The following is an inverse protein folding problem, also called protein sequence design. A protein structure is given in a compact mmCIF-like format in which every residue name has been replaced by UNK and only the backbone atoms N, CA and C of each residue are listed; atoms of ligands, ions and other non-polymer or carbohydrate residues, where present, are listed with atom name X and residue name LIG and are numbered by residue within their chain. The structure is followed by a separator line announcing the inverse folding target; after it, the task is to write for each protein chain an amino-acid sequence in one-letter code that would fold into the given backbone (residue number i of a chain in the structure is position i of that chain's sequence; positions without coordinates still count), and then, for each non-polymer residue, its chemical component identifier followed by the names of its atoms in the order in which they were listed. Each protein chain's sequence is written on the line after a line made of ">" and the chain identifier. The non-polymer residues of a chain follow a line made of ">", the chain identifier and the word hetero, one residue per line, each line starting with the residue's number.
data_IF_418397333338
#
_entry.id   IF_418397333338
#
_cell.length_a   1.000
_cell.length_b   1.000
_cell.length_c   1.000
_cell.angle_alpha   90.00
_cell.angle_beta   90.00
_cell.angle_gamma   90.00
#
_symmetry.space_group_name_H-M   'P 1'
#
loop_
_entity.id
_entity.type
_entity.pdbx_description
1 polymer ?
#
# COMPACT_ATOMS: atom_id res chain seq x y z
N UNK A 1 -6.33 5.23 -25.69
CA UNK A 1 -5.53 4.66 -24.25
C UNK A 1 -4.05 5.25 -25.01
N UNK A 2 -3.03 5.65 -24.37
CA UNK A 2 -2.29 6.52 -24.68
C UNK A 2 -1.00 4.96 -25.19
N UNK A 3 -0.68 4.62 -25.96
CA UNK A 3 0.47 4.14 -26.45
C UNK A 3 1.61 4.33 -25.47
N UNK A 4 2.22 3.52 -24.62
CA UNK A 4 3.20 3.48 -23.60
C UNK A 4 3.26 2.26 -22.54
N UNK A 5 4.50 2.10 -22.07
CA UNK A 5 4.59 1.51 -20.89
C UNK A 5 4.32 2.10 -19.45
N UNK A 6 3.60 1.33 -18.29
CA UNK A 6 3.45 1.95 -17.17
C UNK A 6 4.44 1.43 -16.64
N UNK A 7 5.15 2.49 -15.87
CA UNK A 7 5.94 2.31 -14.69
C UNK A 7 5.55 1.95 -13.77
N UNK A 8 5.59 0.85 -12.78
CA UNK A 8 5.41 0.32 -11.37
C UNK A 8 6.87 -0.36 -10.38
N UNK A 9 7.06 0.76 -9.44
CA UNK A 9 8.03 0.37 -8.23
C UNK A 9 7.73 0.21 -7.49
N UNK A 10 8.13 -0.39 -6.50
CA UNK A 10 8.22 -1.67 -5.72
C UNK A 10 7.11 -2.74 -5.86
N UNK A 11 7.38 -3.46 -7.60
CA UNK A 11 7.04 -4.52 -7.91
C UNK A 11 7.05 -5.93 -7.71
N UNK A 12 7.86 -6.19 -6.68
CA UNK A 12 8.25 -7.39 -6.03
C UNK A 12 7.09 -7.63 -4.70
N UNK A 13 6.88 -6.28 -4.21
CA UNK A 13 6.02 -6.00 -2.78
C UNK A 13 4.50 -6.68 -3.12
N UNK A 14 3.81 -6.63 -1.97
CA UNK A 14 2.68 -7.01 -1.76
C UNK A 14 1.86 -5.69 -2.84
N UNK A 15 1.62 -4.52 -2.81
CA UNK A 15 0.73 -3.84 -3.62
C UNK A 15 1.19 -3.38 -4.97
N UNK A 16 2.31 -3.55 -5.22
CA UNK A 16 3.31 -3.15 -6.36
C UNK A 16 2.93 -4.53 -7.25
N UNK A 17 2.57 -5.66 -7.41
CA UNK A 17 2.86 -7.03 -7.87
C UNK A 17 1.16 -6.97 -8.24
N UNK A 18 0.17 -6.54 -7.74
CA UNK A 18 -1.11 -6.56 -7.51
C UNK A 18 -1.63 -5.73 -8.54
N UNK A 19 -1.00 -4.55 -8.36
CA UNK A 19 -0.88 -2.88 -9.66
C UNK A 19 -0.51 -3.90 -11.03
N UNK A 20 0.91 -4.61 -10.74
CA UNK A 20 1.05 -4.84 -12.20
C UNK A 20 0.88 -5.99 -13.44
N UNK A 21 0.13 -6.40 -12.04
CA UNK A 21 -0.60 -8.16 -12.72
C UNK A 21 -2.34 -6.98 -13.39
N UNK A 22 -2.84 -6.55 -12.07
CA UNK A 22 -4.30 -6.13 -12.96
C UNK A 22 -3.57 -5.17 -14.37
N UNK A 23 -2.53 -4.62 -14.44
CA UNK A 23 -2.12 -3.75 -15.39
C UNK A 23 -1.72 -4.82 -16.61
N UNK A 24 -1.35 -6.02 -16.80
CA UNK A 24 -0.83 -6.83 -17.51
C UNK A 24 -1.87 -7.56 -18.17
N UNK A 25 -3.00 -8.19 -16.86
CA UNK A 25 -4.08 -8.36 -17.55
C UNK A 25 -5.02 -7.76 -18.40
N UNK A 26 -5.08 -6.51 -18.18
CA UNK A 26 -5.97 -5.04 -19.00
C UNK A 26 -5.14 -4.97 -20.21
N UNK A 27 -4.18 -6.13 -20.39
CA UNK A 27 -3.01 -5.96 -21.74
C UNK A 27 -2.41 -4.89 -22.34
N UNK A 28 -1.75 -4.07 -20.57
CA UNK A 28 -0.92 -2.89 -21.03
C UNK A 28 0.69 -3.30 -20.69
N UNK A 29 1.03 -2.49 -21.25
CA UNK A 29 2.82 -2.64 -21.08
C UNK A 29 3.01 -2.59 -19.86
N UNK A 30 3.81 -2.93 -18.90
CA UNK A 30 4.13 -2.76 -17.49
C UNK A 30 6.11 -2.81 -17.49
N UNK A 31 6.74 -1.79 -16.80
CA UNK A 31 7.59 -1.71 -16.26
C UNK A 31 8.03 -1.87 -15.01
N UNK A 32 8.48 -2.85 -14.97
CA UNK A 32 8.62 -3.37 -13.19
C UNK A 32 10.02 -3.08 -12.48
N UNK A 33 10.11 -2.40 -11.47
CA UNK A 33 11.10 -2.13 -10.89
C UNK A 33 10.95 -2.25 -9.63
N UNK A 34 12.13 -2.69 -8.92
CA UNK A 34 12.06 -3.14 -7.07
C UNK A 34 14.04 -3.44 -6.92
N UNK A 35 13.99 -2.64 -5.77
CA UNK A 35 15.37 -3.05 -4.84
C UNK A 35 15.95 -4.61 -4.85
N UNK A 36 15.41 -5.09 -5.37
CA UNK A 36 15.10 -6.53 -5.20
C UNK A 36 15.69 -7.24 -6.68
N UNK A 37 16.51 -8.23 -7.22
CA UNK A 37 16.09 -8.67 -8.32
C UNK A 37 14.88 -10.10 -8.13
N UNK A 38 13.95 -10.09 -9.01
CA UNK A 38 13.00 -11.13 -8.63
C UNK A 38 12.25 -11.58 -10.61
N UNK A 39 12.08 -12.80 -10.30
CA UNK A 39 11.12 -13.03 -11.19
C UNK A 39 9.98 -13.39 -10.21
N UNK A 40 8.94 -12.29 -10.03
CA UNK A 40 7.45 -13.28 -9.85
C UNK A 40 6.60 -13.40 -10.55
N UNK A 41 6.21 -14.61 -10.43
CA UNK A 41 5.47 -15.67 -11.13
C UNK A 41 5.81 -15.75 -12.71
N UNK A 42 7.34 -15.94 -13.02
CA UNK A 42 8.12 -15.58 -14.01
C UNK A 42 8.13 -14.74 -14.92
N UNK A 43 7.64 -13.24 -14.57
CA UNK A 43 7.85 -12.26 -14.62
C UNK A 43 8.89 -11.41 -14.45
N UNK A 44 9.97 -10.56 -15.28
CA UNK A 44 11.13 -10.04 -14.93
C UNK A 44 10.68 -8.78 -14.40
N UNK A 45 11.19 -8.36 -13.58
CA UNK A 45 11.28 -7.10 -12.44
C UNK A 45 13.03 -6.67 -12.63
N UNK A 46 13.23 -5.23 -12.92
CA UNK A 46 14.05 -4.82 -13.08
C UNK A 46 14.80 -4.45 -12.14
N UNK A 47 16.13 -4.49 -11.38
CA UNK A 47 16.51 -4.34 -10.46
C UNK A 47 16.66 -2.78 -9.98
N UNK A 48 16.18 -2.23 -8.89
CA UNK A 48 16.69 -0.96 -9.16
C UNK A 48 16.01 -0.01 -7.71
N UNK A 49 17.06 0.83 -6.73
CA UNK A 49 16.98 0.80 -5.83
C UNK A 49 16.78 2.59 -6.31
N UNK A 50 15.49 3.13 -5.66
CA UNK A 50 14.90 4.49 -5.40
C UNK A 50 15.86 5.57 -5.43
N UNK A 51 16.84 5.02 -5.47
CA UNK A 51 18.08 6.57 -4.24
C UNK A 51 18.90 6.24 -5.80
N UNK A 52 19.18 5.42 -6.56
CA UNK A 52 19.81 5.49 -7.56
C UNK A 52 19.70 6.08 -9.10
N UNK A 53 19.18 7.64 -8.84
CA UNK A 53 18.04 7.79 -10.18
C UNK A 53 19.21 7.81 -11.23
N UNK A 54 20.22 7.76 -11.91
CA UNK A 54 21.07 7.21 -12.80
C UNK A 54 20.43 5.85 -13.90
N UNK A 55 20.37 4.89 -12.21
CA UNK A 55 20.01 3.75 -13.11
C UNK A 55 18.53 3.60 -12.94
N UNK A 56 17.64 4.79 -12.44
CA UNK A 56 16.18 4.74 -12.96
C UNK A 56 16.38 5.39 -14.46
N UNK A 57 16.96 6.55 -14.68
CA UNK A 57 16.76 7.05 -15.91
C UNK A 57 17.61 5.94 -17.61
N UNK A 58 18.35 5.07 -16.61
CA UNK A 58 18.75 4.21 -17.59
C UNK A 58 17.81 2.98 -17.95
N UNK A 59 16.99 2.65 -17.47
CA UNK A 59 16.13 1.48 -17.08
C UNK A 59 14.73 2.20 -18.16
N UNK A 60 14.70 3.45 -18.00
CA UNK A 60 13.41 3.96 -19.18
C UNK A 60 13.92 4.95 -19.97
N UNK A 61 15.41 4.83 -20.75
CA UNK A 61 15.64 5.19 -21.71
C UNK A 61 15.33 4.77 -23.01
N UNK A 62 14.64 5.70 -23.84
CA UNK A 62 14.19 5.20 -24.79
C UNK A 62 12.66 5.01 -25.13
N UNK A 63 11.84 5.22 -23.64
CA UNK A 63 10.34 4.48 -23.25
C UNK A 63 9.77 5.79 -23.35
N UNK A 64 8.43 5.33 -23.99
CA UNK A 64 7.31 6.19 -23.52
C UNK A 64 6.60 5.73 -22.25
N UNK A 65 6.57 6.75 -21.08
CA UNK A 65 5.78 6.29 -20.07
C UNK A 65 4.17 6.92 -20.23
N UNK A 66 3.80 6.24 -19.85
CA UNK A 66 2.51 6.34 -20.10
C UNK A 66 1.75 6.67 -18.55
N UNK A 67 2.21 6.14 -18.11
CA UNK A 67 2.08 6.66 -16.44
C UNK A 67 3.29 6.11 -15.66
N UNK A 68 3.16 6.58 -14.12
CA UNK A 68 4.20 5.55 -13.11
C UNK A 68 2.85 5.14 -11.85
N UNK A 69 2.59 3.89 -11.43
CA UNK A 69 2.37 3.98 -9.79
C UNK A 69 3.79 3.49 -9.07
N UNK A 70 3.58 4.49 -8.11
CA UNK A 70 4.74 4.60 -6.98
C UNK A 70 4.51 4.08 -5.99
N UNK A 71 4.40 2.73 -5.88
CA UNK A 71 4.11 1.72 -4.93
C UNK A 71 6.14 1.63 -4.00
N UNK A 72 6.65 1.87 -4.97
CA UNK A 72 8.08 1.76 -3.82
C UNK A 72 8.79 2.61 -2.22
N UNK A 73 8.28 1.88 -1.61
CA UNK A 73 8.65 2.31 -0.36
C UNK A 73 9.70 1.20 0.63
N UNK A 74 9.68 1.71 2.23
CA UNK A 74 9.81 1.13 3.25
C UNK A 74 8.83 1.39 3.91
N UNK A 75 7.76 -0.06 4.11
CA UNK A 75 6.35 0.61 4.34
C UNK A 75 6.10 -0.14 5.66
N UNK A 76 5.40 1.11 6.52
CA UNK A 76 4.54 0.47 8.12
C UNK A 76 6.00 1.44 9.31
N UNK A 77 5.22 1.56 9.86
CA UNK A 77 5.63 2.48 11.10
C UNK A 77 6.67 1.57 11.77
N UNK A 78 6.93 0.15 11.58
CA UNK A 78 7.25 -0.89 12.61
C UNK A 78 8.97 -1.29 11.64
N UNK A 79 8.77 -0.56 10.19
CA UNK A 79 10.40 -0.39 9.20
C UNK A 79 11.32 0.48 9.75
N UNK A 80 12.69 -0.41 9.56
CA UNK A 80 13.18 0.59 9.61
C UNK A 80 13.39 1.43 11.00
N UNK A 81 12.69 0.85 11.86
CA UNK A 81 12.74 1.75 12.99
C UNK A 81 14.22 2.13 13.72
N UNK A 82 14.88 1.58 13.70
CA UNK A 82 16.58 1.27 13.82
C UNK A 82 17.47 2.43 13.10
N UNK A 83 17.21 2.05 11.78
CA UNK A 83 17.54 3.07 10.66
C UNK A 83 16.79 4.23 10.26
N UNK A 84 16.54 5.72 11.10
CA UNK A 84 15.37 6.26 10.52
C UNK A 84 16.17 7.24 9.21
N UNK A 85 17.34 7.12 8.69
CA UNK A 85 18.26 7.65 7.44
C UNK A 85 17.86 7.20 6.30
N UNK A 86 17.70 5.34 6.63
CA UNK A 86 17.21 4.71 5.39
C UNK A 86 15.84 5.32 5.18
N UNK A 87 14.97 5.36 5.81
CA UNK A 87 13.50 5.95 5.78
C UNK A 87 13.32 7.01 5.28
N UNK A 88 14.52 7.80 5.58
CA UNK A 88 14.17 9.49 4.77
C UNK A 88 14.72 9.32 3.05
N UNK A 89 15.87 8.26 3.05
CA UNK A 89 16.28 8.15 1.89
C UNK A 89 15.63 7.51 0.72
N UNK A 90 14.95 6.61 1.08
CA UNK A 90 13.91 5.62 0.36
C UNK A 90 12.77 6.16 -0.01
N UNK A 91 12.08 6.87 1.19
CA UNK A 91 10.67 7.27 1.17
C UNK A 91 10.38 8.49 0.37
N UNK A 92 11.38 9.39 0.90
CA UNK A 92 11.51 11.01 0.47
C UNK A 92 12.01 11.31 -0.45
N UNK A 93 13.72 11.12 -0.54
CA UNK A 93 14.73 11.13 -1.70
C UNK A 93 14.36 10.14 -2.81
N UNK A 94 14.07 9.24 -2.50
CA UNK A 94 13.21 7.84 -4.03
C UNK A 94 12.30 8.70 -4.21
N UNK A 95 11.31 9.01 -3.38
CA UNK A 95 9.93 9.79 -3.97
C UNK A 95 10.61 10.76 -4.98
N UNK A 96 11.09 11.52 -4.75
CA UNK A 96 11.21 12.85 -5.75
C UNK A 96 12.16 12.15 -6.67
N UNK A 97 13.14 11.32 -6.71
CA UNK A 97 13.90 10.74 -7.92
C UNK A 97 12.72 10.54 -9.20
N UNK A 98 11.86 9.79 -8.31
CA UNK A 98 10.94 9.16 -9.55
C UNK A 98 9.64 9.88 -9.77
N UNK A 99 9.58 10.79 -9.26
CA UNK A 99 8.63 12.31 -9.80
C UNK A 99 9.58 12.72 -10.81
N UNK A 100 11.07 13.21 -10.77
CA UNK A 100 11.67 14.05 -11.53
C UNK A 100 11.78 13.16 -12.72
N UNK A 101 11.87 11.61 -12.54
CA UNK A 101 12.28 11.20 -13.66
C UNK A 101 10.52 11.01 -14.40
N UNK A 102 9.40 10.87 -13.54
CA UNK A 102 8.19 10.79 -14.35
C UNK A 102 8.13 12.25 -15.09
N UNK A 103 8.49 13.48 -14.53
CA UNK A 103 8.66 14.86 -15.00
C UNK A 103 9.51 15.04 -16.55
N UNK A 104 10.60 14.41 -16.32
CA UNK A 104 11.73 14.43 -17.73
C UNK A 104 11.29 13.35 -18.61
N UNK A 105 10.78 12.47 -18.44
CA UNK A 105 10.41 11.35 -19.39
C UNK A 105 8.68 11.34 -19.99
N UNK A 106 8.07 12.81 -19.33
CA UNK A 106 6.47 13.17 -19.65
C UNK A 106 5.54 12.51 -19.43
N UNK A 107 5.92 11.46 -18.09
CA UNK A 107 5.17 10.60 -17.71
C UNK A 107 3.45 11.46 -17.74
N UNK A 108 2.33 10.41 -18.78
CA UNK A 108 0.80 11.13 -18.36
C UNK A 108 0.08 11.46 -17.24
N UNK A 109 0.80 10.21 -16.06
CA UNK A 109 0.28 10.56 -14.92
C UNK A 109 1.34 10.08 -13.73
N UNK A 110 0.94 10.36 -12.31
CA UNK A 110 2.06 9.91 -11.29
C UNK A 110 0.71 9.33 -9.98
N UNK A 111 0.68 8.27 -10.18
CA UNK A 111 -0.16 7.72 -9.28
C UNK A 111 1.12 7.68 -7.60
N UNK A 112 0.40 8.06 -6.59
CA UNK A 112 1.47 8.19 -5.12
C UNK A 112 0.69 7.00 -4.19
N UNK A 113 1.16 5.81 -3.86
CA UNK A 113 0.96 4.94 -2.93
C UNK A 113 1.31 5.90 -1.43
N UNK A 114 0.25 6.63 -1.02
CA UNK A 114 0.41 7.08 0.01
C UNK A 114 -0.20 6.05 1.83
N UNK A 115 -0.05 6.70 2.29
CA UNK A 115 -1.05 5.94 3.73
C UNK A 115 -2.05 6.93 4.59
N UNK A 116 -3.08 6.28 5.48
CA UNK A 116 -3.51 6.99 6.16
C UNK A 116 -2.89 7.80 7.50
N UNK A 117 -1.27 6.83 8.01
CA UNK A 117 -0.53 7.25 9.12
C UNK A 117 0.18 8.36 8.73
N UNK A 118 -0.28 9.16 7.28
CA UNK A 118 0.08 10.59 6.93
C UNK A 118 -1.13 11.53 8.14
N UNK A 119 -2.38 11.12 8.50
CA UNK A 119 -2.77 12.01 9.30
C UNK A 119 -2.75 12.09 10.64
N UNK A 120 -2.00 11.04 11.29
CA UNK A 120 -1.27 10.53 12.80
C UNK A 120 -2.93 10.56 13.34
N UNK A 121 -2.80 10.74 14.64
CA UNK A 121 -4.07 10.69 15.70
C UNK A 121 -5.10 10.70 14.80
N UNK A 122 -6.44 10.46 15.13
CA UNK A 122 -7.41 11.58 14.84
C UNK A 122 -8.61 11.17 15.97
N UNK A 123 -9.19 12.25 16.35
CA UNK A 123 -10.30 12.23 16.86
C UNK A 123 -12.02 12.06 16.53
N UNK A 124 -12.08 12.49 15.10
CA UNK A 124 -13.43 12.30 14.44
C UNK A 124 -13.78 11.18 14.49
N UNK A 125 -15.66 11.57 14.13
CA UNK A 125 -16.08 10.27 14.49
C UNK A 125 -15.82 9.89 12.82
N UNK A 126 -15.50 10.65 11.54
CA UNK A 126 -15.65 9.91 10.56
C UNK A 126 -14.80 11.44 10.16
N UNK A 127 -13.39 10.78 9.82
CA UNK A 127 -12.33 11.08 9.23
C UNK A 127 -12.15 12.29 8.12
N UNK A 128 -13.11 13.43 7.89
CA UNK A 128 -12.55 14.01 5.87
C UNK A 128 -11.24 13.84 5.81
N UNK A 129 -10.79 13.80 4.48
CA UNK A 129 -9.83 14.16 3.48
C UNK A 129 -9.05 15.31 3.80
N UNK A 130 -9.44 16.19 4.05
CA UNK A 130 -8.58 17.72 4.04
C UNK A 130 -7.91 17.76 5.00
N UNK A 131 -8.19 17.28 6.77
CA UNK A 131 -7.92 17.41 7.52
C UNK A 131 -6.58 17.50 7.78
N UNK A 132 -6.06 18.61 8.63
CA UNK A 132 -4.48 18.83 8.14
C UNK A 132 -3.56 17.56 8.71
N UNK A 133 -2.56 17.33 7.81
CA UNK A 133 -1.75 16.06 8.06
C UNK A 133 -0.72 16.34 9.81
N UNK A 134 -0.83 15.20 10.99
CA UNK A 134 -0.18 15.51 11.63
C UNK A 134 0.56 14.34 12.25
N UNK A 135 1.39 13.65 11.08
CA UNK A 135 2.32 12.40 11.56
C UNK A 135 2.68 11.88 12.87
N UNK A 136 2.96 11.17 13.45
CA UNK A 136 3.69 10.99 14.18
C UNK A 136 4.54 9.91 14.74
N UNK A 137 4.45 9.36 13.10
CA UNK A 137 5.47 8.31 12.99
C UNK A 137 6.46 8.91 11.71
N UNK A 138 8.11 8.42 11.83
CA UNK A 138 8.74 8.50 10.57
C UNK A 138 8.18 8.02 8.94
N UNK A 139 7.53 7.32 9.05
CA UNK A 139 6.89 6.54 8.03
C UNK A 139 5.69 7.22 7.59
N UNK A 140 4.69 7.62 8.73
CA UNK A 140 3.64 8.46 8.33
C UNK A 140 4.05 10.36 7.68
N UNK A 141 5.07 10.74 8.40
CA UNK A 141 5.67 12.26 8.09
C UNK A 141 6.25 11.93 6.70
N UNK A 142 7.22 10.68 6.19
CA UNK A 142 7.69 10.35 4.74
C UNK A 142 6.14 10.24 3.67
N UNK A 143 5.24 10.01 4.17
CA UNK A 143 4.35 9.79 3.29
C UNK A 143 3.26 11.41 3.02
N UNK A 144 3.22 11.52 3.95
CA UNK A 144 2.60 13.19 3.87
C UNK A 144 3.30 14.12 3.43
N UNK A 145 4.95 14.34 3.70
CA UNK A 145 6.39 14.65 2.79
C UNK A 145 5.64 14.50 1.32
N UNK A 146 5.95 13.10 0.66
CA UNK A 146 5.35 12.72 -0.74
C UNK A 146 4.37 13.30 -1.61
N UNK A 147 2.81 13.42 -0.55
CA UNK A 147 1.91 13.86 -1.10
C UNK A 147 2.59 15.51 -1.53
N UNK A 148 3.01 16.07 -0.72
CA UNK A 148 3.83 17.23 -0.77
C UNK A 148 4.59 17.76 -1.76
N UNK A 149 5.64 16.85 -2.01
CA UNK A 149 6.13 16.95 -3.60
C UNK A 149 5.26 16.41 -4.56
N UNK A 150 4.40 15.16 -4.43
CA UNK A 150 3.18 15.56 -5.80
C UNK A 150 2.34 16.29 -5.97
N UNK A 151 2.04 17.24 -5.23
CA UNK A 151 1.55 18.54 -4.93
C UNK A 151 2.26 19.89 -6.08
N UNK A 152 3.83 19.91 -5.33
CA UNK A 152 4.26 21.12 -5.74
C UNK A 152 5.07 20.37 -7.41
N UNK A 153 4.67 19.51 -7.66
CA UNK A 153 5.57 18.77 -9.27
C UNK A 153 4.03 19.75 -9.89
N UNK A 154 3.25 19.19 -9.75
CA UNK A 154 1.68 19.38 -9.71
C UNK A 154 1.59 21.09 -10.80
N UNK A 155 2.21 21.62 -9.20
CA UNK A 155 1.82 22.93 -9.75
C UNK A 155 2.92 23.55 -10.36
N UNK A 156 4.14 23.16 -10.04
CA UNK A 156 5.32 23.80 -10.54
C UNK A 156 5.69 23.59 -12.21
N UNK A 157 5.41 22.33 -12.46
CA UNK A 157 5.53 21.65 -13.66
C UNK A 157 4.72 20.73 -14.48
N UNK A 158 3.31 21.19 -13.68
CA UNK A 158 2.36 20.51 -14.91
C UNK A 158 2.23 19.08 -14.29
N UNK A 159 3.40 18.20 -13.91
CA UNK A 159 3.25 16.52 -13.55
C UNK A 159 1.94 16.37 -13.42
N UNK A 160 0.57 15.40 -13.87
CA UNK A 160 -0.50 15.01 -13.44
C UNK A 160 -0.38 14.01 -12.51
N UNK A 161 -0.24 14.25 -11.09
CA UNK A 161 -0.05 13.66 -10.39
C UNK A 161 -1.24 13.59 -8.75
N UNK A 162 -1.55 12.20 -8.46
CA UNK A 162 -2.28 12.08 -7.32
C UNK A 162 -1.71 11.22 -6.34
N UNK A 163 -2.48 11.26 -4.88
CA UNK A 163 -1.67 10.61 -3.95
C UNK A 163 -3.20 9.69 -3.48
N UNK A 164 -2.79 8.75 -3.14
CA UNK A 164 -3.92 8.02 -2.26
C UNK A 164 -3.50 7.29 -0.99
N UNK A 165 -4.00 7.62 0.14
CA UNK A 165 -4.09 7.37 1.55
C UNK A 165 -5.20 6.09 1.48
N UNK A 166 -4.10 4.93 1.37
CA UNK A 166 -3.96 3.92 1.75
C UNK A 166 -4.53 3.10 3.42
N UNK A 167 -5.73 2.59 3.58
CA UNK A 167 -5.31 2.27 4.95
C UNK A 167 -4.32 1.03 5.54
N UNK A 168 -4.40 0.62 6.13
CA UNK A 168 -3.77 -1.14 6.18
C UNK A 168 -4.00 -2.52 5.18
N UNK A 169 -3.34 -2.00 4.27
CA UNK A 169 -3.04 -3.17 3.09
C UNK A 169 -2.94 -4.33 3.79
N UNK A 170 -3.88 -5.32 3.58
CA UNK A 170 -3.34 -7.30 3.72
C UNK A 170 -4.10 -8.00 2.72
N UNK A 171 -2.99 -9.22 2.61
CA UNK A 171 -3.28 -10.21 1.23
C UNK A 171 -2.09 -10.90 1.30
N UNK A 172 -2.37 -11.52 0.36
CA UNK A 172 -0.78 -12.22 -0.62
C UNK A 172 0.18 -11.58 -0.54
N UNK A 173 1.41 -12.01 -0.38
CA UNK A 173 2.28 -11.44 -0.61
C UNK A 173 2.60 -10.28 0.26
N UNK A 174 2.41 -10.34 1.51
CA UNK A 174 2.46 -9.40 2.81
C UNK A 174 3.44 -10.16 3.59
N UNK A 175 5.13 -9.26 3.07
CA UNK A 175 6.09 -9.91 4.10
C UNK A 175 6.45 -9.00 5.36
N UNK A 176 6.01 -7.78 5.58
CA UNK A 176 6.14 -6.92 6.77
C UNK A 176 4.81 -7.41 7.48
N UNK A 177 5.25 -7.03 9.35
CA UNK A 177 4.43 -7.43 10.17
C UNK A 177 2.93 -7.30 9.96
N UNK A 178 2.23 -8.22 10.23
CA UNK A 178 0.55 -8.11 9.79
C UNK A 178 -0.06 -8.76 11.05
N UNK A 179 -1.09 -8.27 11.51
CA UNK A 179 -1.63 -8.96 12.77
C UNK A 179 -2.54 -10.18 12.22
N UNK A 180 -3.38 -9.65 10.88
CA UNK A 180 -4.28 -10.60 10.10
C UNK A 180 -3.29 -11.79 9.74
N UNK A 181 -1.94 -11.68 9.00
CA UNK A 181 -1.48 -12.60 8.40
C UNK A 181 -0.64 -13.59 9.58
N UNK A 182 -0.44 -13.12 10.96
CA UNK A 182 0.14 -13.77 11.76
C UNK A 182 -1.05 -14.68 12.31
N UNK A 183 -2.41 -14.03 12.64
CA UNK A 183 -3.68 -14.91 13.47
C UNK A 183 -3.71 -15.82 12.78
N UNK A 184 -4.04 -15.54 10.96
CA UNK A 184 -4.00 -16.75 9.80
C UNK A 184 -3.34 -18.20 9.75
N UNK A 185 -1.59 -17.31 9.74
CA UNK A 185 -0.46 -18.44 9.29
C UNK A 185 -0.72 -19.48 10.97
N UNK A 186 -1.03 -18.92 11.87
CA UNK A 186 -0.68 -19.63 13.31
C UNK A 186 -1.82 -20.64 13.72
N UNK A 187 -2.89 -20.14 13.45
CA UNK A 187 -4.15 -21.16 13.34
C UNK A 187 -4.18 -21.88 11.92
N UNK A 188 -3.32 -22.10 10.82
CA UNK A 188 -3.43 -22.88 9.95
C UNK A 188 -1.86 -24.12 10.74
N UNK A 189 -1.52 -23.20 11.17
CA UNK A 189 -0.13 -24.07 11.52
C UNK A 189 -0.61 -24.90 13.26
N UNK A 190 -1.62 -24.81 13.45
CA UNK A 190 -2.18 -25.43 15.25
C UNK A 190 -1.06 -24.44 16.37
N UNK A 191 -0.56 -23.24 15.65
CA UNK A 191 -0.20 -22.45 16.92
C UNK A 191 -1.48 -21.55 17.61
N UNK A 192 -0.81 -21.30 19.05
CA UNK A 192 -1.78 -19.99 19.44
C UNK A 192 -1.28 -19.02 18.99
N UNK A 193 -1.86 -17.72 18.87
CA UNK A 193 -1.39 -16.01 18.65
C UNK A 193 -1.69 -15.45 19.94
N UNK A 194 -0.68 -14.79 20.76
CA UNK A 194 -0.90 -13.50 21.75
C UNK A 194 -0.73 -12.41 21.32
N UNK A 195 -1.87 -11.42 21.39
CA UNK A 195 -1.60 -10.01 20.65
C UNK A 195 -1.56 -9.10 22.76
N UNK A 196 -0.48 -8.55 23.01
CA UNK A 196 -0.05 -8.39 24.18
C UNK A 196 -1.47 -7.00 24.28
N UNK A 197 -1.62 -6.10 23.39
CA UNK A 197 -2.02 -5.19 23.17
C UNK A 197 -3.79 -5.11 22.34
N UNK A 198 -4.73 -4.19 22.44
CA UNK A 198 -4.98 -4.03 21.38
C UNK A 198 -6.61 -4.59 21.32
N UNK A 199 -6.88 -4.63 22.29
CA UNK A 199 -8.24 -5.18 22.35
C UNK A 199 -9.67 -4.03 21.98
N UNK A 200 -9.80 -3.08 22.42
CA UNK A 200 -10.04 -1.69 22.04
C UNK A 200 -9.68 -0.78 21.01
N UNK A 201 -8.32 -1.45 20.57
CA UNK A 201 -7.62 -0.55 19.46
C UNK A 201 -8.15 -0.77 18.20
N UNK A 202 -8.84 -0.11 17.50
CA UNK A 202 -9.51 -0.12 16.25
C UNK A 202 -8.15 0.54 14.84
N UNK A 203 -8.70 -0.11 14.09
CA UNK A 203 -7.79 -0.41 12.90
C UNK A 203 -8.68 -0.83 11.35
N UNK A 204 -8.38 -0.01 10.38
CA UNK A 204 -9.15 -0.13 8.87
C UNK A 204 -8.04 -0.95 8.16
N UNK A 205 -8.64 -1.71 7.50
CA UNK A 205 -7.87 -2.94 6.35
C UNK A 205 -8.60 -2.60 5.00
N UNK A 206 -7.75 -3.14 4.05
CA UNK A 206 -8.22 -2.63 3.02
C UNK A 206 -7.45 -4.03 2.60
N UNK A 207 -8.18 -4.70 1.65
CA UNK A 207 -7.58 -5.88 0.85
C UNK A 207 -6.91 -5.68 -0.53
N UNK A 208 -5.61 -6.17 -1.04
CA UNK A 208 -4.89 -6.28 -1.51
C UNK A 208 -5.17 -5.33 -2.82
N UNK A 209 -5.87 -6.56 -3.40
CA UNK A 209 -6.74 -6.58 -4.96
C UNK A 209 -7.73 -5.10 -4.83
N UNK A 210 -7.88 -4.71 -3.93
CA UNK A 210 -9.37 -3.43 -3.55
C UNK A 210 -8.08 -2.03 -3.60
N UNK A 211 -7.55 -2.29 -3.08
CA UNK A 211 -6.09 -1.35 -3.08
C UNK A 211 -5.55 -0.97 -4.50
N UNK A 212 -5.23 -1.92 -5.08
CA UNK A 212 -4.72 -2.37 -6.08
C UNK A 212 -5.74 -1.46 -7.31
N UNK A 213 -6.58 -2.14 -7.35
CA UNK A 213 -7.91 -1.28 -8.17
C UNK A 213 -8.53 0.01 -8.05
N UNK A 214 -7.84 0.47 -6.96
CA UNK A 214 -7.89 1.72 -6.72
C UNK A 214 -6.78 2.83 -7.31
N UNK A 215 -5.76 2.22 -6.86
CA UNK A 215 -4.30 2.80 -7.82
C UNK A 215 -4.26 2.64 -9.25
N UNK A 216 -5.09 1.84 -10.01
CA UNK A 216 -5.08 1.70 -11.19
C UNK A 216 -6.66 2.47 -12.23
N UNK A 217 -7.55 2.69 -10.66
CA UNK A 217 -9.09 3.77 -11.25
C UNK A 217 -7.98 5.18 -11.39
N UNK A 218 -7.12 5.41 -10.41
CA UNK A 218 -6.32 6.67 -9.99
C UNK A 218 -5.52 7.05 -11.50
N UNK A 219 -4.99 5.74 -12.01
CA UNK A 219 -3.98 6.17 -13.19
C UNK A 219 -4.98 6.19 -14.58
N UNK A 220 -6.13 5.77 -14.46
CA UNK A 220 -6.55 5.43 -15.70
C UNK A 220 -7.95 6.59 -15.86
N UNK A 221 -8.34 7.78 -14.89
CA UNK A 221 -9.07 8.39 -14.69
C UNK A 221 -8.48 9.81 -14.94
N UNK A 222 -9.24 10.20 -16.24
CA UNK A 222 -8.83 11.84 -16.87
C UNK A 222 -9.36 12.79 -15.64
N UNK A 223 -8.84 14.22 -15.25
CA UNK A 223 -9.54 15.50 -14.87
C UNK A 223 -9.80 15.19 -13.34
N UNK A 224 -9.00 14.46 -12.22
CA UNK A 224 -9.38 13.95 -10.92
C UNK A 224 -9.78 15.48 -10.49
N UNK A 225 -10.98 15.97 -9.72
CA UNK A 225 -10.70 17.30 -9.17
C UNK A 225 -9.84 17.67 -7.66
N UNK A 226 -9.36 16.23 -7.37
CA UNK A 226 -8.59 16.44 -6.04
C UNK A 226 -7.04 15.69 -6.95
N UNK A 227 -6.18 16.05 -5.41
CA UNK A 227 -4.89 15.87 -5.80
C UNK A 227 -4.82 14.74 -4.46
N UNK A 228 -5.33 14.03 -3.71
CA UNK A 228 -5.72 13.28 -3.34
C UNK A 228 -6.64 12.66 -2.93
N UNK A 229 -6.96 11.27 -2.28
CA UNK A 229 -7.63 10.33 -2.23
C UNK A 229 -7.84 9.60 -0.82
N UNK A 230 -8.70 9.16 -0.20
CA UNK A 230 -8.55 8.29 0.85
C UNK A 230 -9.16 7.19 0.60
N UNK A 231 -8.33 6.06 0.48
CA UNK A 231 -8.99 4.41 0.32
C UNK A 231 -9.05 3.55 1.34
N UNK A 232 -10.00 2.99 1.94
CA UNK A 232 -10.06 1.77 3.18
C UNK A 232 -11.30 0.84 2.55
N UNK A 233 -11.15 -0.15 3.16
CA UNK A 233 -11.87 -1.28 3.01
C UNK A 233 -13.26 -0.85 3.57
N UNK A 234 -13.73 0.07 3.78
CA UNK A 234 -14.78 0.35 4.95
C UNK A 234 -15.20 0.49 6.23
N UNK A 235 -14.28 -1.37 6.71
CA UNK A 235 -14.97 -1.15 7.72
C UNK A 235 -13.35 -0.82 8.96
N UNK A 236 -14.18 -0.32 10.10
CA UNK A 236 -13.14 0.23 11.43
C UNK A 236 -13.32 -0.86 12.52
N UNK A 237 -12.21 -2.01 12.68
CA UNK A 237 -12.46 -3.04 13.59
C UNK A 237 -11.32 -3.39 14.30
N UNK A 238 -12.11 -3.36 15.53
CA UNK A 238 -10.83 -3.66 16.51
C UNK A 238 -10.06 -4.99 16.64
N UNK A 239 -9.02 -5.25 16.98
CA UNK A 239 -8.23 -6.47 17.29
C UNK A 239 -9.05 -7.55 17.28
N UNK A 240 -10.07 -7.41 18.69
CA UNK A 240 -10.57 -8.38 19.40
C UNK A 240 -12.14 -8.48 18.21
N UNK A 241 -12.75 -7.53 17.38
CA UNK A 241 -13.45 -8.02 16.33
C UNK A 241 -12.48 -8.80 15.14
N UNK A 242 -11.42 -8.03 14.79
CA UNK A 242 -10.74 -9.26 13.96
C UNK A 242 -10.49 -10.75 14.32
N UNK A 243 -10.14 -10.61 15.15
CA UNK A 243 -9.65 -11.67 15.65
C UNK A 243 -11.19 -12.79 15.87
N UNK A 244 -12.19 -12.29 16.00
CA UNK A 244 -13.47 -12.70 15.97
C UNK A 244 -13.73 -13.15 14.22
N UNK A 245 -13.51 -12.22 13.43
CA UNK A 245 -13.59 -12.60 11.89
C UNK A 245 -12.72 -14.01 11.53
N UNK A 246 -11.36 -13.80 12.24
CA UNK A 246 -10.41 -14.89 11.59
C UNK A 246 -10.77 -16.20 11.94
N UNK A 247 -11.38 -16.78 13.40
CA UNK A 247 -12.10 -17.51 14.05
C UNK A 247 -13.23 -17.80 13.38
N UNK A 248 -14.36 -16.93 12.57
CA UNK A 248 -15.53 -17.25 12.06
C UNK A 248 -14.75 -18.00 10.45
N UNK A 249 -13.76 -17.95 10.34
CA UNK A 249 -13.10 -18.58 8.54
C UNK A 249 -12.66 -19.49 9.07
N UNK A 250 -11.64 -19.98 10.28
CA UNK A 250 -10.75 -20.84 11.02
C UNK A 250 -10.79 -20.93 12.48
N UNK A 251 -12.32 -21.91 12.36
CA UNK A 251 -12.75 -22.34 13.88
C UNK A 251 -12.17 -22.46 14.65
N UNK A 252 -10.62 -23.50 14.58
CA UNK A 252 -9.65 -23.96 15.46
C UNK A 252 -8.76 -22.63 15.88
N UNK A 253 -9.05 -21.50 15.25
CA UNK A 253 -7.99 -20.39 15.68
C UNK A 253 -8.31 -20.23 17.05
N UNK A 254 -6.69 -20.41 17.84
CA UNK A 254 -6.20 -20.32 18.84
C UNK A 254 -6.18 -18.59 19.31
N UNK A 255 -6.47 -17.39 19.22
CA UNK A 255 -6.71 -16.46 19.63
C UNK A 255 -6.66 -15.39 20.92
N UNK A 256 -5.74 -14.66 21.71
CA UNK A 256 -6.29 -13.73 22.38
C UNK A 256 -5.47 -12.24 22.53
N UNK A 257 -5.95 -11.59 22.65
CA UNK A 257 -5.75 -10.05 22.49
C UNK A 257 -5.70 -9.88 23.73
N UNK A 258 -5.29 -8.89 24.24
CA UNK A 258 -5.34 -8.15 25.44
C UNK A 258 -5.37 -6.64 25.36
N UNK A 259 -5.77 -6.13 26.62
CA UNK A 259 -5.61 -4.88 26.85
C UNK A 259 -4.74 -3.88 26.59
N UNK A 260 -4.87 -2.09 25.78
CA UNK A 260 -4.21 -1.32 25.59
C UNK A 260 -4.18 -0.88 24.21
N UNK A 261 -3.30 -0.07 23.95
CA UNK A 261 -3.45 0.48 22.50
C UNK A 261 -2.30 -0.18 21.89
N UNK A 262 -1.85 -0.04 20.21
CA UNK A 262 -0.81 -0.30 19.80
C UNK A 262 0.53 0.96 20.28
N UNK A 263 1.46 0.26 20.90
CA UNK A 263 2.80 0.90 20.82
C UNK A 263 3.53 1.34 19.93
N UNK A 264 3.19 1.28 18.08
CA UNK A 264 3.88 1.63 17.29
C UNK A 264 3.34 2.52 16.33
N UNK A 265 1.45 2.21 15.94
CA UNK A 265 0.90 2.76 15.93
C UNK A 265 -0.38 3.75 16.32
N UNK A 266 -0.85 4.93 15.60
CA UNK A 266 -1.70 5.74 15.87
C UNK A 266 -2.96 5.66 15.53
N UNK A 267 -3.74 5.36 16.67
CA UNK A 267 -5.20 5.07 17.37
C UNK A 267 -5.58 6.47 16.10
N UNK A 268 -6.69 6.18 14.85
CA UNK A 268 -7.25 6.45 14.15
C UNK A 268 -8.85 6.14 14.16
N UNK A 269 -9.60 7.01 13.46
CA UNK A 269 -11.05 6.80 13.53
C UNK A 269 -11.70 6.36 12.12
N UNK A 270 -13.02 6.17 11.39
CA UNK A 270 -13.38 6.05 10.34
C UNK A 270 -12.89 7.11 9.43
N UNK A 271 -12.02 6.64 8.03
CA UNK A 271 -12.19 8.03 7.14
C UNK A 271 -13.60 7.79 6.34
N UNK A 272 -13.38 8.46 5.88
CA UNK A 272 -14.63 9.35 4.65
C UNK A 272 -14.21 9.04 3.17
N UNK A 273 -14.36 7.96 2.69
CA UNK A 273 -14.19 7.59 1.50
C UNK A 273 -14.83 7.74 0.15
N UNK A 274 -15.80 9.41 0.09
CA UNK A 274 -17.06 9.35 -0.11
C UNK A 274 -16.34 9.88 -1.97
N UNK A 275 -15.08 11.11 -1.79
CA UNK A 275 -14.70 11.43 -2.77
C UNK A 275 -14.00 10.49 -3.45
N UNK A 276 -13.20 8.98 -3.07
CA UNK A 276 -12.64 8.23 -3.85
C UNK A 276 -13.85 7.06 -4.13
N UNK A 277 -15.35 7.23 -4.13
CA UNK A 277 -16.02 6.84 -4.57
C UNK A 277 -16.88 7.09 -5.82
N UNK A 278 -17.07 8.56 -5.65
CA UNK A 278 -17.63 9.24 -6.79
C UNK A 278 -16.65 9.70 -8.16
N UNK A 279 -15.23 9.81 -7.46
CA UNK A 279 -14.42 10.33 -8.46
C UNK A 279 -13.62 9.57 -9.44
N UNK A 280 -12.93 8.54 -8.43
CA UNK A 280 -12.33 7.43 -8.61
C UNK A 280 -13.04 6.10 -9.17
N UNK A 281 -14.70 6.10 -9.05
CA UNK A 281 -15.43 5.30 -8.59
C UNK A 281 -14.97 3.82 -8.07
N UNK A 282 -14.73 4.26 -6.43
CA UNK A 282 -13.96 3.24 -5.84
C UNK A 282 -15.05 3.10 -5.39
N UNK A 283 -15.28 1.60 -5.25
CA UNK A 283 -16.09 0.75 -3.76
C UNK A 283 -15.62 -0.54 -3.44
N UNK A 284 -14.98 -0.67 -1.97
CA UNK A 284 -14.31 -2.29 -1.82
C UNK A 284 -15.05 -3.30 -2.17
N UNK A 285 -14.81 -4.03 -2.91
CA UNK A 285 -15.15 -5.49 -3.69
C UNK A 285 -14.89 -6.32 -2.26
N UNK A 286 -14.44 -6.47 -1.65
CA UNK A 286 -14.38 -7.37 -0.52
C UNK A 286 -14.61 -7.01 1.16
N UNK A 287 -15.41 -7.51 1.74
CA UNK A 287 -15.90 -7.03 2.96
C UNK A 287 -14.69 -7.68 3.84
N UNK A 288 -14.18 -7.36 5.00
CA UNK A 288 -12.76 -7.73 5.86
C UNK A 288 -12.89 -9.34 5.72
N UNK A 289 -14.36 -9.90 6.23
CA UNK A 289 -14.86 -11.66 6.23
C UNK A 289 -13.96 -12.12 4.91
N UNK A 290 -14.41 -11.75 3.58
CA UNK A 290 -14.24 -12.09 2.49
C UNK A 290 -12.80 -12.04 1.90
N UNK A 291 -12.34 -10.78 2.28
CA UNK A 291 -10.48 -10.47 2.07
C UNK A 291 -9.76 -11.92 3.17
N UNK A 292 -10.51 -11.83 4.32
CA UNK A 292 -9.35 -12.91 4.77
C UNK A 292 -9.32 -14.24 4.38
N UNK A 293 -11.12 -14.40 4.44
CA UNK A 293 -11.02 -16.62 3.15
C UNK A 293 -10.38 -16.15 1.71
N UNK A 294 -9.90 -14.92 0.82
CA UNK A 294 -9.41 -15.14 0.11
C UNK A 294 -8.02 -14.82 0.17
N UNK A 295 -7.50 -14.75 1.42
CA UNK A 295 -6.32 -14.67 1.97
C UNK A 295 -5.91 -15.84 2.45
N UNK A 296 -6.68 -17.05 3.40
CA UNK A 296 -6.65 -18.03 4.06
C UNK A 296 -6.47 -19.40 2.71
N UNK A 297 -7.58 -18.90 1.65
CA UNK A 297 -7.40 -19.91 0.24
C UNK A 297 -6.16 -19.71 -0.67
N UNK A 298 -5.52 -18.55 -0.47
CA UNK A 298 -3.96 -18.61 -0.90
C UNK A 298 -3.07 -18.75 -0.59
N UNK A 299 -2.94 -18.96 1.05
CA UNK A 299 -1.96 -19.68 1.91
C UNK A 299 -1.94 -21.02 1.21
N UNK A 300 -3.30 -21.59 1.99
CA UNK A 300 -3.38 -23.16 2.09
C UNK A 300 -2.77 -23.55 0.40
N UNK A 301 -2.66 -22.73 -0.54
CA UNK A 301 -2.55 -23.12 -2.27
C UNK A 301 -1.00 -22.78 -2.69
N UNK A 302 0.03 -22.18 -1.63
CA UNK A 302 0.65 -21.99 -2.02
C UNK A 302 1.92 -22.20 -1.03
N UNK A 303 1.60 -22.90 0.33
CA UNK A 303 2.02 -23.23 1.31
C UNK A 303 3.36 -24.44 0.90
N UNK A 304 3.06 -24.44 -0.04
CA UNK A 304 4.12 -25.46 -0.57
C UNK A 304 5.50 -24.55 -1.38
N UNK A 305 5.03 -23.48 -1.37
CA UNK A 305 6.36 -22.66 -2.31
C UNK A 305 6.83 -21.63 -0.93
N UNK A 306 5.99 -21.34 -0.15
CA UNK A 306 6.71 -20.72 0.77
C UNK A 306 7.61 -21.40 2.31
N UNK A 307 8.65 -21.97 1.97
CA UNK A 307 9.36 -22.46 2.66
C UNK A 307 9.67 -20.99 3.51
N UNK A 308 8.61 -20.89 4.66
CA UNK A 308 8.85 -20.19 5.81
C UNK A 308 9.53 -20.54 6.97
N UNK A 309 11.06 -20.93 6.35
CA UNK A 309 12.18 -20.69 7.27
C UNK A 309 12.37 -19.64 7.56
N UNK A 310 11.86 -19.30 9.02
CA UNK A 310 12.58 -18.34 9.94
C UNK A 310 13.91 -18.04 9.94
N UNK A 311 14.35 -16.71 9.76
CA UNK A 311 15.72 -15.84 9.48
C UNK A 311 15.08 -14.43 10.44
#
# INVERSE_FOLDING_TARGET
>A
MTKGVVLVTGAAGLLGNAVRVLLEEAGREVLAIDRIAAAVEGRKIAQCDLTEIHRLHEIVRGKCLSGVVHCGALSGPMVARDNPPLMVAVNIVGTANVLELARIHRASRFVFCSSTSAFGVTTDELVPEDVPLRPTTLYGASKATGEQLVAAYKRQYGLDGVSLRLSWVFGPRRTTDCIVRDMITDALAGRSTRIPFGQNFSRQFIYVDDAAGALVAALDRSNLPRDTYTVTGGSCLTFAEIANVVRSVLPAADIAVAEGDDPIDDRQSRFDISAAQRDLGYSPKFSFTEGVRAYVDWLMNHSSATGLTHV
#
